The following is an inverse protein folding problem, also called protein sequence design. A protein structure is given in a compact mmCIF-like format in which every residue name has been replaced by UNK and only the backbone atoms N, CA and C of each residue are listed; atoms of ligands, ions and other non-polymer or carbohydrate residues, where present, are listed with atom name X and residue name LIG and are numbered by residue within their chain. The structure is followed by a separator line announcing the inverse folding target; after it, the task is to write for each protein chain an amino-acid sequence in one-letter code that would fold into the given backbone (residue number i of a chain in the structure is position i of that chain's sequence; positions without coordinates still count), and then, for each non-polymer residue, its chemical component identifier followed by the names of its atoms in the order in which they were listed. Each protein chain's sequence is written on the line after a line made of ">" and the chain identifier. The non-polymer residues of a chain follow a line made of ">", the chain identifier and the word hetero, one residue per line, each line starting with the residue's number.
data_IF_696145723267
#
_entry.id   IF_696145723267
#
_cell.length_a   1.000
_cell.length_b   1.000
_cell.length_c   1.000
_cell.angle_alpha   90.00
_cell.angle_beta   90.00
_cell.angle_gamma   90.00
#
_symmetry.space_group_name_H-M   'P 1'
#
loop_
_entity.id
_entity.type
_entity.pdbx_description
1 polymer ?
#
# COMPACT_ATOMS: atom_id res chain seq x y z
N UNK A 1 6.09 -22.48 65.13
CA UNK A 1 6.41 -23.49 64.39
C UNK A 1 5.82 -24.42 63.98
N UNK A 2 5.20 -24.45 62.44
CA UNK A 2 4.79 -25.42 61.76
C UNK A 2 4.47 -25.17 60.43
N UNK A 3 4.62 -25.61 59.06
CA UNK A 3 4.52 -25.55 57.86
C UNK A 3 3.42 -25.65 56.88
N UNK A 4 3.98 -24.71 56.16
CA UNK A 4 3.30 -24.68 54.90
C UNK A 4 1.98 -25.78 54.60
N UNK A 5 0.80 -24.51 54.04
CA UNK A 5 0.23 -25.28 52.80
C UNK A 5 0.10 -23.71 52.12
N UNK A 6 1.14 -23.80 50.93
CA UNK A 6 0.95 -22.86 49.98
C UNK A 6 0.34 -23.85 48.79
N UNK A 7 -0.78 -24.33 47.76
CA UNK A 7 -0.82 -24.48 46.65
C UNK A 7 -2.41 -24.02 45.85
N UNK A 8 -2.33 -23.70 44.92
CA UNK A 8 -3.46 -23.18 43.84
C UNK A 8 -4.03 -22.23 43.92
N UNK A 9 -3.15 -21.10 43.28
CA UNK A 9 -3.97 -20.15 42.63
C UNK A 9 -2.83 -19.21 41.62
N UNK A 10 -1.91 -19.88 41.09
CA UNK A 10 -0.85 -19.55 39.68
C UNK A 10 -1.56 -19.27 38.59
N UNK A 11 -2.87 -18.61 38.65
CA UNK A 11 -3.50 -17.80 37.22
C UNK A 11 -2.61 -17.79 35.97
N UNK A 12 -1.72 -18.24 35.64
CA UNK A 12 -1.04 -18.29 34.76
C UNK A 12 -1.86 -17.22 33.96
N UNK A 13 -2.15 -16.36 33.90
CA UNK A 13 -2.08 -15.33 32.68
C UNK A 13 -1.01 -15.35 31.92
N UNK A 14 -0.99 -16.08 31.00
CA UNK A 14 -0.06 -15.82 29.56
C UNK A 14 -0.71 -14.56 29.04
N UNK A 15 -0.64 -13.68 29.32
CA UNK A 15 -0.66 -13.03 28.38
C UNK A 15 1.11 -13.08 27.89
N UNK A 16 0.64 -13.74 26.74
CA UNK A 16 0.96 -13.43 25.45
C UNK A 16 1.05 -12.25 25.10
N UNK A 17 1.88 -11.02 25.65
CA UNK A 17 2.34 -9.95 24.80
C UNK A 17 3.08 -10.16 23.84
N UNK A 18 1.78 -10.66 22.34
CA UNK A 18 3.03 -10.45 21.29
C UNK A 18 3.49 -9.40 21.47
N UNK A 19 4.70 -8.99 21.14
CA UNK A 19 5.21 -7.06 20.85
C UNK A 19 4.94 -7.10 19.56
N UNK A 20 3.92 -6.78 19.04
CA UNK A 20 3.50 -6.36 18.04
C UNK A 20 4.28 -4.88 17.75
N UNK A 21 5.63 -4.85 17.40
CA UNK A 21 6.37 -3.25 17.48
C UNK A 21 5.62 -2.53 16.12
N UNK A 22 4.42 -2.24 16.74
CA UNK A 22 3.80 -1.58 16.26
C UNK A 22 3.63 0.24 17.32
N UNK A 23 4.95 0.87 16.27
CA UNK A 23 5.43 2.09 16.50
C UNK A 23 3.90 2.85 16.81
N UNK A 24 4.00 3.27 17.84
CA UNK A 24 2.41 3.62 18.74
C UNK A 24 2.24 4.59 17.80
N UNK A 25 0.36 4.21 17.48
CA UNK A 25 -0.64 4.81 16.20
C UNK A 25 -0.36 6.31 17.18
N UNK A 26 -0.20 7.27 16.65
CA UNK A 26 -0.88 8.80 17.28
C UNK A 26 -2.42 8.45 17.70
N UNK A 27 -2.61 9.47 18.61
CA UNK A 27 -4.05 9.26 19.51
C UNK A 27 -4.99 9.41 18.54
N UNK A 28 -4.55 10.34 17.50
CA UNK A 28 -6.12 10.33 16.55
C UNK A 28 -5.88 9.28 15.46
N UNK A 29 -4.71 8.73 15.04
CA UNK A 29 -4.75 7.45 14.46
C UNK A 29 -5.71 6.03 15.39
N UNK A 30 -5.18 6.22 16.49
CA UNK A 30 -6.09 4.64 17.76
C UNK A 30 -7.65 5.36 17.55
N UNK A 31 -7.81 6.57 17.48
CA UNK A 31 -9.56 6.99 17.33
C UNK A 31 -10.08 6.26 15.79
N UNK A 32 -9.73 6.69 14.88
CA UNK A 32 -10.21 6.05 13.51
C UNK A 32 -10.23 4.66 13.64
N UNK A 33 -9.25 4.21 14.19
CA UNK A 33 -9.10 2.56 14.16
C UNK A 33 -9.60 1.86 15.06
N UNK A 34 -10.05 2.74 16.00
CA UNK A 34 -11.40 2.15 16.95
C UNK A 34 -12.93 2.54 16.36
N UNK A 35 -12.78 3.76 15.68
CA UNK A 35 -14.09 4.08 15.13
C UNK A 35 -14.19 2.86 13.76
N UNK A 36 -13.29 2.73 13.16
CA UNK A 36 -13.53 1.85 11.70
C UNK A 36 -13.71 0.21 12.38
N UNK A 37 -13.05 0.11 13.18
CA UNK A 37 -13.34 -1.62 14.11
C UNK A 37 -14.68 -1.59 14.10
N UNK A 38 -15.59 -0.21 15.25
CA UNK A 38 -16.78 -0.37 15.28
C UNK A 38 -17.94 -0.43 14.01
N UNK A 39 -17.56 0.21 13.55
CA UNK A 39 -18.22 0.07 11.95
C UNK A 39 -18.44 -1.75 11.44
N UNK A 40 -16.58 -2.07 11.33
CA UNK A 40 -16.57 -2.96 10.42
C UNK A 40 -17.48 -3.65 11.31
N UNK A 41 -17.42 -4.02 12.76
CA UNK A 41 -18.36 -5.03 13.46
C UNK A 41 -20.30 -4.54 13.25
N UNK A 42 -20.45 -3.81 13.22
CA UNK A 42 -21.93 -3.54 13.14
C UNK A 42 -21.98 -3.60 11.62
N UNK A 43 -21.29 -3.74 10.71
CA UNK A 43 -21.65 -3.97 9.40
C UNK A 43 -21.45 -6.04 8.78
N UNK A 44 -21.14 -6.32 10.08
CA UNK A 44 -20.89 -7.87 9.79
C UNK A 44 -19.51 -8.31 8.92
N UNK A 45 -18.72 -7.24 9.00
CA UNK A 45 -17.19 -8.09 8.57
C UNK A 45 -16.64 -9.50 9.08
N UNK A 46 -16.25 -9.70 8.65
CA UNK A 46 -15.55 -11.03 9.21
C UNK A 46 -14.08 -11.71 8.44
N UNK A 47 -13.40 -12.45 8.78
CA UNK A 47 -12.29 -12.92 8.31
C UNK A 47 -11.99 -14.58 7.95
N UNK A 48 -11.07 -15.09 7.39
CA UNK A 48 -11.32 -16.29 7.00
C UNK A 48 -10.80 -17.48 8.04
N UNK A 49 -11.36 -18.18 8.71
CA UNK A 49 -10.34 -18.97 9.08
C UNK A 49 -9.15 -19.48 9.53
N UNK A 50 -8.15 -19.44 9.68
CA UNK A 50 -6.48 -19.41 9.95
C UNK A 50 -6.05 -17.91 9.45
N UNK A 51 -6.77 -16.98 9.84
CA UNK A 51 -6.46 -15.50 9.19
C UNK A 51 -6.19 -14.74 10.36
N UNK A 52 -5.66 -13.57 10.78
CA UNK A 52 -5.46 -12.56 11.55
C UNK A 52 -6.67 -12.19 11.98
N UNK A 53 -6.84 -11.99 13.30
CA UNK A 53 -8.73 -11.06 13.54
C UNK A 53 -8.16 -10.08 13.36
N UNK A 54 -9.85 -9.21 12.84
CA UNK A 54 -9.78 -8.08 11.69
C UNK A 54 -9.55 -6.81 12.41
N UNK A 55 -9.61 -6.64 13.92
CA UNK A 55 -8.58 -5.78 14.73
C UNK A 55 -6.87 -6.01 14.57
N UNK A 56 -6.76 -7.22 14.62
CA UNK A 56 -5.06 -7.05 14.39
C UNK A 56 -4.22 -6.78 12.64
N UNK A 57 -5.02 -7.74 11.90
CA UNK A 57 -5.34 -6.94 10.70
C UNK A 57 -5.61 -5.28 10.15
N UNK A 58 -6.24 -4.34 11.04
CA UNK A 58 -6.92 -3.36 10.97
C UNK A 58 -5.41 -1.86 11.24
N UNK A 59 -5.31 -2.45 12.75
CA UNK A 59 -3.74 -2.21 13.00
C UNK A 59 -2.58 -2.30 12.02
N UNK A 60 -2.61 -3.18 11.64
CA UNK A 60 -1.35 -3.40 11.24
C UNK A 60 -1.32 -2.52 9.48
N UNK A 61 -2.97 -2.40 9.00
CA UNK A 61 -3.13 -1.61 8.12
C UNK A 61 -2.94 0.02 8.46
N UNK A 62 -3.25 0.39 9.60
CA UNK A 62 -2.86 1.87 10.57
C UNK A 62 -1.61 1.80 10.31
N UNK A 63 -1.11 1.29 10.95
CA UNK A 63 0.44 1.00 11.32
C UNK A 63 1.47 1.21 10.06
N UNK A 64 1.23 0.37 9.08
CA UNK A 64 1.58 0.66 7.97
C UNK A 64 1.77 1.90 6.78
N UNK A 65 0.15 2.01 7.41
CA UNK A 65 -0.28 3.34 6.64
C UNK A 65 0.28 4.76 7.13
N UNK A 66 0.94 4.68 8.86
CA UNK A 66 1.39 5.91 9.08
C UNK A 66 3.42 5.25 9.49
N UNK A 67 3.58 4.85 8.50
CA UNK A 67 5.00 4.58 8.92
C UNK A 67 5.65 5.45 7.86
N UNK A 68 6.44 6.73 8.42
CA UNK A 68 7.08 7.44 7.86
C UNK A 68 8.74 6.95 7.78
N UNK A 69 9.50 7.62 6.81
CA UNK A 69 11.16 7.34 6.91
C UNK A 69 11.95 8.69 7.99
N UNK A 70 13.16 8.92 7.88
CA UNK A 70 13.61 10.09 8.87
C UNK A 70 13.57 10.75 8.48
N UNK A 71 12.93 11.30 6.98
CA UNK A 71 12.70 12.41 6.47
C UNK A 71 11.28 13.11 6.32
N UNK A 72 10.31 11.81 6.81
CA UNK A 72 9.19 12.23 7.12
C UNK A 72 8.37 12.03 5.50
N UNK A 73 8.85 11.43 4.66
CA UNK A 73 8.09 11.17 3.92
C UNK A 73 7.54 8.82 3.71
N UNK A 74 6.64 8.81 3.34
CA UNK A 74 5.86 7.55 3.30
C UNK A 74 6.64 6.53 3.13
N UNK A 75 6.36 5.33 3.54
CA UNK A 75 7.72 3.57 3.14
C UNK A 75 6.56 2.59 3.04
N UNK A 76 5.00 3.41 2.73
CA UNK A 76 4.45 2.08 1.45
C UNK A 76 3.29 3.02 0.97
N UNK A 77 3.40 2.57 -0.28
CA UNK A 77 2.26 2.83 -1.22
C UNK A 77 1.03 1.83 -0.74
N UNK A 78 0.53 2.40 -0.42
CA UNK A 78 -1.00 1.81 0.38
C UNK A 78 -2.56 1.90 -0.72
N UNK A 79 -2.57 0.52 -1.45
CA UNK A 79 -4.24 0.40 -1.85
C UNK A 79 -5.06 -0.02 -1.37
N UNK A 80 -6.26 0.33 -1.78
CA UNK A 80 -7.69 -0.23 -1.05
C UNK A 80 -8.41 -0.83 -2.01
N UNK A 81 -9.26 -1.98 -2.12
CA UNK A 81 -9.79 -2.98 -2.87
C UNK A 81 -11.10 -3.27 -2.46
N UNK A 82 -12.27 -2.85 -2.81
CA UNK A 82 -13.89 -3.83 -2.30
C UNK A 82 -14.14 -4.24 -3.78
N UNK A 83 -14.96 -5.12 -3.98
CA UNK A 83 -15.38 -5.71 -4.72
C UNK A 83 -17.37 -6.96 -4.16
N UNK A 84 -17.70 -7.22 -4.87
CA UNK A 84 -19.24 -7.59 -4.55
C UNK A 84 -18.89 -8.64 -6.01
N UNK A 85 -19.24 -10.19 -5.39
CA UNK A 85 -19.59 -11.22 -6.07
C UNK A 85 -20.16 -12.48 -5.60
N UNK A 86 -21.16 -13.21 -5.95
CA UNK A 86 -21.99 -14.53 -6.18
C UNK A 86 -20.98 -15.42 -5.26
N UNK A 87 -19.56 -15.65 -5.41
CA UNK A 87 -18.63 -16.44 -5.12
C UNK A 87 -17.45 -15.49 -3.98
N UNK A 88 -16.89 -15.94 -3.24
CA UNK A 88 -15.96 -15.03 -2.03
C UNK A 88 -14.59 -15.24 -2.92
N UNK A 89 -14.05 -16.17 -4.05
CA UNK A 89 -13.09 -16.33 -4.18
C UNK A 89 -13.13 -14.93 -6.17
N UNK A 90 -14.11 -15.05 -6.29
CA UNK A 90 -14.26 -13.97 -7.35
C UNK A 90 -14.18 -12.40 -6.87
N UNK A 91 -15.19 -12.37 -6.02
CA UNK A 91 -14.88 -11.17 -5.59
C UNK A 91 -13.65 -10.62 -4.92
N UNK A 92 -12.56 -11.59 -4.17
CA UNK A 92 -11.43 -11.52 -4.14
C UNK A 92 -10.63 -10.85 -4.61
N UNK A 93 -10.42 -11.75 -5.46
CA UNK A 93 -9.50 -11.71 -7.00
C UNK A 93 -9.70 -10.51 -7.92
N UNK A 94 -10.84 -9.96 -7.61
CA UNK A 94 -11.53 -8.38 -8.27
C UNK A 94 -11.06 -7.24 -7.33
N UNK A 95 -11.70 -7.86 -6.04
CA UNK A 95 -11.20 -6.60 -4.90
C UNK A 95 -9.39 -6.06 -5.06
N UNK A 96 -8.78 -7.54 -5.19
CA UNK A 96 -7.46 -7.55 -5.15
C UNK A 96 -6.87 -6.73 -6.61
N UNK A 97 -7.50 -6.75 -6.91
CA UNK A 97 -7.37 -6.20 -8.64
C UNK A 97 -7.34 -4.79 -8.83
N UNK A 98 -8.69 -3.90 -8.00
CA UNK A 98 -8.97 -2.86 -7.47
C UNK A 98 -8.09 -2.29 -6.92
N UNK A 99 -7.04 -3.48 -5.64
CA UNK A 99 -6.45 -2.51 -4.82
C UNK A 99 -5.12 -2.35 -5.50
N UNK A 100 -4.51 -2.99 -6.34
CA UNK A 100 -3.86 -3.21 -7.03
C UNK A 100 -3.43 -1.65 -8.32
N UNK A 101 -4.37 -1.72 -8.62
CA UNK A 101 -4.86 -0.82 -9.49
C UNK A 101 -4.41 1.08 -8.87
N UNK A 102 -5.08 0.84 -7.56
CA UNK A 102 -4.89 2.08 -6.68
C UNK A 102 -3.57 2.29 -6.53
N UNK A 103 -2.82 1.32 -6.18
CA UNK A 103 -1.06 1.41 -5.87
C UNK A 103 -0.66 1.64 -7.19
N UNK A 104 -1.18 1.20 -8.48
CA UNK A 104 0.01 1.54 -10.06
C UNK A 104 -0.13 2.98 -9.96
N UNK A 105 -1.67 3.68 -9.67
CA UNK A 105 -2.00 4.83 -10.19
C UNK A 105 -1.25 6.24 -9.06
N UNK A 106 -0.83 5.61 -7.83
CA UNK A 106 -0.47 6.41 -7.25
C UNK A 106 1.39 6.11 -6.84
N UNK A 107 1.81 5.15 -7.30
CA UNK A 107 3.13 5.06 -7.68
C UNK A 107 3.41 5.37 -9.30
N UNK A 108 2.51 5.77 -10.01
CA UNK A 108 2.59 6.70 -11.31
C UNK A 108 2.89 8.11 -10.67
N UNK A 109 1.72 8.38 -10.19
CA UNK A 109 2.01 10.02 -9.60
C UNK A 109 3.32 10.41 -8.94
N UNK A 110 3.53 9.82 -8.31
CA UNK A 110 4.73 9.48 -7.18
C UNK A 110 6.80 9.28 -8.74
N UNK A 111 6.18 8.48 -8.95
CA UNK A 111 7.32 8.44 -10.41
C UNK A 111 7.68 9.71 -10.96
N UNK A 112 6.18 10.01 -11.20
CA UNK A 112 6.76 11.24 -12.58
C UNK A 112 6.99 12.32 -12.01
N UNK A 113 6.34 12.49 -10.40
CA UNK A 113 7.27 13.85 -9.85
C UNK A 113 8.21 13.84 -9.54
N UNK A 114 9.11 12.47 -8.99
CA UNK A 114 10.31 12.09 -8.88
C UNK A 114 10.97 12.58 -10.25
N UNK A 115 10.68 12.03 -11.42
CA UNK A 115 11.27 12.50 -12.99
C UNK A 115 11.01 13.61 -13.47
N UNK A 116 9.92 14.37 -12.84
CA UNK A 116 9.92 15.77 -13.27
C UNK A 116 10.94 16.80 -12.01
N UNK A 117 11.21 16.11 -11.54
CA UNK A 117 12.21 17.47 -10.02
C UNK A 117 13.42 16.62 -10.69
N UNK A 118 14.08 15.47 -11.11
CA UNK A 118 15.36 15.21 -11.55
C UNK A 118 15.53 16.26 -13.41
N UNK A 119 14.65 16.36 -13.68
CA UNK A 119 14.77 17.04 -14.97
C UNK A 119 14.80 18.82 -14.36
N UNK A 120 13.63 19.24 -13.58
CA UNK A 120 14.02 20.52 -13.33
C UNK A 120 15.55 20.71 -12.95
N UNK A 121 16.16 19.83 -11.81
CA UNK A 121 17.66 20.07 -11.84
C UNK A 121 18.40 19.92 -12.91
N UNK A 122 17.97 19.40 -14.29
CA UNK A 122 18.92 19.49 -15.11
C UNK A 122 18.71 21.32 -15.79
N UNK A 123 17.68 21.67 -15.42
CA UNK A 123 17.11 22.95 -16.11
C UNK A 123 16.73 22.90 -17.54
N UNK A 124 15.50 21.25 -17.27
CA UNK A 124 14.50 21.07 -18.48
C UNK A 124 13.02 22.93 -18.18
N UNK A 125 12.45 23.05 -18.87
CA UNK A 125 11.26 23.50 -19.14
C UNK A 125 10.64 23.02 -18.55
N UNK A 126 9.40 23.17 -17.78
CA UNK A 126 8.20 22.79 -16.77
C UNK A 126 7.72 21.86 -17.87
N UNK A 127 6.88 22.30 -18.90
CA UNK A 127 6.03 21.95 -20.18
C UNK A 127 7.13 20.35 -20.46
N UNK A 128 8.32 20.86 -20.56
CA UNK A 128 9.40 19.19 -21.16
C UNK A 128 9.07 18.47 -20.43
N UNK A 129 9.43 18.53 -19.36
CA UNK A 129 10.01 17.98 -17.90
C UNK A 129 8.81 16.96 -17.69
N UNK A 130 7.56 17.62 -17.70
CA UNK A 130 6.20 16.92 -17.43
C UNK A 130 5.62 16.02 -18.79
N UNK A 131 6.14 16.34 -20.15
CA UNK A 131 6.32 15.38 -21.44
C UNK A 131 6.85 14.51 -21.32
N UNK A 132 8.05 14.31 -20.96
CA UNK A 132 9.10 13.22 -20.80
C UNK A 132 8.70 12.76 -19.86
N UNK A 133 8.56 12.96 -18.54
CA UNK A 133 8.37 12.33 -17.39
C UNK A 133 7.11 11.21 -17.53
N UNK A 134 6.02 11.99 -18.70
CA UNK A 134 4.48 10.97 -19.04
C UNK A 134 5.26 9.98 -19.47
N UNK A 135 6.12 10.27 -20.56
CA UNK A 135 6.43 8.95 -21.57
C UNK A 135 7.27 8.03 -20.84
N UNK A 136 8.57 8.13 -20.19
CA UNK A 136 9.23 7.37 -19.30
C UNK A 136 7.94 6.59 -18.59
N UNK A 137 7.21 7.30 -17.40
CA UNK A 137 6.37 6.42 -16.60
C UNK A 137 5.44 5.08 -17.57
N UNK A 138 5.42 6.20 -18.89
CA UNK A 138 4.55 4.97 -19.96
C UNK A 138 5.29 3.58 -20.21
N UNK A 139 6.43 3.87 -20.66
CA UNK A 139 7.42 2.95 -20.96
C UNK A 139 7.33 2.01 -19.40
N UNK A 140 7.75 2.43 -18.49
CA UNK A 140 7.03 1.36 -17.39
C UNK A 140 6.53 0.61 -16.96
N UNK A 141 5.12 0.38 -17.34
CA UNK A 141 3.80 -0.20 -17.39
C UNK A 141 4.66 -1.49 -17.08
N UNK A 142 5.09 -1.94 -17.75
CA UNK A 142 5.40 -3.54 -17.07
C UNK A 142 6.51 -3.64 -16.18
N UNK A 143 7.25 -2.80 -15.84
CA UNK A 143 8.26 -2.98 -14.60
C UNK A 143 6.92 -2.80 -13.24
N UNK A 144 6.06 -1.77 -13.57
CA UNK A 144 5.08 -1.53 -12.25
C UNK A 144 4.50 -2.83 -12.18
N UNK A 145 4.00 -3.69 -13.00
CA UNK A 145 2.93 -4.73 -13.00
C UNK A 145 4.22 -5.92 -12.49
N UNK A 146 4.90 -5.56 -12.38
CA UNK A 146 5.89 -6.81 -11.57
C UNK A 146 6.00 -6.58 -10.63
N UNK A 147 6.18 -5.50 -10.13
CA UNK A 147 5.97 -4.90 -8.42
C UNK A 147 4.71 -5.25 -7.47
N UNK A 148 3.97 -5.25 -8.57
CA UNK A 148 2.42 -5.53 -8.34
C UNK A 148 2.25 -6.51 -8.12
N UNK A 149 2.56 -7.73 -8.94
CA UNK A 149 2.67 -9.13 -9.08
C UNK A 149 2.12 -9.51 -7.40
N UNK A 150 2.91 -9.07 -6.36
CA UNK A 150 2.48 -9.92 -4.98
C UNK A 150 2.75 -8.61 -4.17
N UNK A 151 1.74 -8.36 -3.65
CA UNK A 151 2.05 -6.71 -2.94
C UNK A 151 1.91 -7.02 -1.44
N UNK A 152 2.54 -6.79 -0.52
CA UNK A 152 2.25 -7.48 1.33
C UNK A 152 0.92 -6.92 1.54
N UNK A 153 -0.25 -7.79 1.79
CA UNK A 153 -1.28 -8.18 2.02
C UNK A 153 -1.33 -7.56 3.70
N UNK A 154 -2.45 -6.14 3.70
CA UNK A 154 -2.17 -5.75 4.97
C UNK A 154 -3.26 -6.17 5.89
N UNK A 155 -4.54 -6.58 4.83
CA UNK A 155 -6.21 -6.62 5.93
C UNK A 155 -6.98 -7.01 4.31
N UNK A 156 -7.37 -8.52 4.76
CA UNK A 156 -8.48 -9.10 4.26
C UNK A 156 -9.88 -9.41 4.82
N UNK A 157 -10.72 -8.55 4.29
CA UNK A 157 -12.00 -9.58 5.21
C UNK A 157 -13.24 -9.41 4.20
N UNK A 158 -14.42 -9.87 4.72
CA UNK A 158 -15.57 -9.84 4.00
C UNK A 158 -16.94 -10.15 4.46
N UNK A 159 -17.98 -9.40 4.25
CA UNK A 159 -19.65 -9.52 4.72
C UNK A 159 -20.13 -10.41 3.52
N UNK A 160 -20.98 -10.70 4.07
CA UNK A 160 -22.52 -11.29 3.39
C UNK A 160 -23.80 -10.22 3.02
N UNK A 161 -24.00 -9.94 2.44
CA UNK A 161 -25.21 -8.69 1.45
C UNK A 161 -26.63 -9.35 1.93
N UNK A 162 -27.89 -8.50 2.06
CA UNK A 162 -29.01 -8.99 2.17
C UNK A 162 -29.06 -9.93 0.71
N UNK A 163 -28.42 -9.65 -0.16
CA UNK A 163 -28.99 -9.82 -1.43
C UNK A 163 -28.42 -11.61 -1.64
N UNK A 164 -27.41 -12.39 -0.65
CA UNK A 164 -26.93 -13.02 -0.65
C UNK A 164 -24.91 -13.33 -1.28
N UNK A 165 -24.88 -11.96 -1.90
CA UNK A 165 -23.82 -11.84 -2.36
C UNK A 165 -22.88 -11.50 -1.39
N UNK A 166 -21.50 -12.18 -1.59
CA UNK A 166 -20.08 -11.97 -0.95
C UNK A 166 -19.46 -10.40 -1.00
N UNK A 167 -19.47 -9.84 -0.30
CA UNK A 167 -18.63 -8.37 -0.79
C UNK A 167 -17.02 -8.42 0.10
N UNK A 168 -16.24 -8.33 -0.35
CA UNK A 168 -14.22 -8.47 -0.32
C UNK A 168 -13.88 -6.67 -0.26
N UNK A 169 -13.01 -6.56 0.92
CA UNK A 169 -11.96 -5.90 1.13
C UNK A 169 -11.36 -6.28 1.44
N UNK A 170 -9.83 -5.87 0.96
CA UNK A 170 -8.74 -6.15 0.58
C UNK A 170 -7.63 -4.58 0.97
N UNK A 171 -7.10 -4.76 2.00
CA UNK A 171 -5.27 -3.43 1.97
C UNK A 171 -4.57 -3.86 1.34
N UNK A 172 -3.48 -3.99 0.75
CA UNK A 172 -2.05 -4.33 0.51
C UNK A 172 -1.24 -3.19 -0.36
N UNK A 173 -0.30 -3.06 0.42
CA UNK A 173 1.15 -2.11 0.43
C UNK A 173 2.38 -2.81 -0.18
N UNK A 174 3.17 -2.02 -1.27
CA UNK A 174 4.29 -1.92 -1.80
C UNK A 174 5.32 -0.91 -0.93
N UNK A 175 6.43 -1.24 -0.72
CA UNK A 175 7.58 -0.39 -0.44
C UNK A 175 7.65 1.17 -1.49
N UNK A 176 7.37 2.00 -0.89
CA UNK A 176 7.82 3.34 -1.58
C UNK A 176 9.23 3.38 -1.67
N UNK A 177 10.42 2.93 -1.62
CA UNK A 177 11.90 2.50 -2.38
C UNK A 177 11.60 1.96 -3.43
N UNK A 178 10.78 1.19 -3.77
CA UNK A 178 10.42 0.77 -5.33
C UNK A 178 10.34 2.09 -6.24
N UNK A 179 9.57 2.83 -5.83
CA UNK A 179 9.62 4.30 -6.80
C UNK A 179 10.41 5.06 -6.76
N UNK A 180 11.22 4.79 -5.86
CA UNK A 180 12.69 5.98 -5.97
C UNK A 180 13.61 4.54 -7.18
N UNK A 181 13.47 3.55 -6.77
CA UNK A 181 14.71 2.93 -8.21
C UNK A 181 13.92 2.82 -8.94
N UNK A 182 12.32 2.37 -9.16
CA UNK A 182 11.56 2.63 -10.74
C UNK A 182 12.19 3.68 -11.46
N UNK A 183 12.08 4.59 -10.45
CA UNK A 183 12.03 5.91 -11.52
C UNK A 183 13.83 6.27 -11.87
N UNK A 184 14.79 5.95 -11.02
CA UNK A 184 15.91 6.10 -11.16
C UNK A 184 16.25 5.21 -12.89
N UNK A 185 15.77 3.92 -12.37
CA UNK A 185 15.66 3.07 -13.32
C UNK A 185 15.22 3.55 -14.53
N UNK A 186 13.94 3.95 -14.39
CA UNK A 186 13.08 4.77 -16.02
C UNK A 186 14.40 5.84 -16.31
N UNK A 187 14.47 7.02 -15.83
CA UNK A 187 15.43 7.89 -16.57
C UNK A 187 16.83 7.35 -16.80
N UNK A 188 17.05 6.70 -16.35
CA UNK A 188 18.68 5.89 -17.19
C UNK A 188 18.35 5.06 -18.16
N UNK A 189 16.72 3.92 -18.29
CA UNK A 189 17.11 3.57 -19.30
C UNK A 189 16.77 4.58 -20.67
N UNK A 190 15.55 5.91 -19.77
CA UNK A 190 15.79 7.04 -20.94
C UNK A 190 16.74 7.82 -21.85
N UNK A 191 17.68 8.04 -20.63
CA UNK A 191 19.12 8.34 -21.24
C UNK A 191 19.91 7.22 -21.81
N UNK A 192 19.69 6.40 -21.98
CA UNK A 192 20.42 5.22 -23.01
C UNK A 192 20.37 5.31 -24.07
N UNK A 193 18.65 5.03 -23.90
CA UNK A 193 17.51 5.14 -25.85
C UNK A 193 17.77 6.24 -26.12
N UNK A 194 18.59 7.39 -25.42
CA UNK A 194 18.38 8.60 -26.55
C UNK A 194 17.07 9.25 -26.30
N UNK A 195 16.35 9.20 -25.84
CA UNK A 195 14.66 9.90 -25.78
C UNK A 195 15.02 11.16 -25.20
N UNK A 196 15.56 11.84 -24.69
CA UNK A 196 16.11 12.99 -24.32
C UNK A 196 16.74 13.74 -25.42
N UNK A 197 17.62 13.00 -26.45
CA UNK A 197 17.81 13.69 -26.90
C UNK A 197 16.74 13.67 -28.53
N UNK A 198 15.82 12.84 -28.98
CA UNK A 198 15.03 12.82 -29.57
C UNK A 198 13.71 13.90 -29.36
N UNK A 199 13.55 14.09 -27.94
CA UNK A 199 12.76 15.25 -27.58
C UNK A 199 13.55 16.71 -28.52
N UNK A 200 14.72 16.98 -28.12
CA UNK A 200 15.50 18.45 -28.49
C UNK A 200 15.69 18.01 -30.10
N UNK A 201 15.56 16.98 -30.65
CA UNK A 201 15.64 16.89 -32.20
C UNK A 201 14.26 17.11 -32.70
N UNK A 202 13.15 16.80 -32.08
CA UNK A 202 11.49 16.79 -32.63
C UNK A 202 11.25 18.59 -32.37
N UNK A 203 12.01 19.53 -31.70
CA UNK A 203 11.78 20.68 -31.34
C UNK A 203 12.12 21.52 -32.71
N UNK A 204 13.86 21.15 -33.30
CA UNK A 204 14.66 21.75 -33.74
C UNK A 204 14.16 21.50 -35.15
N UNK A 205 12.94 20.54 -35.19
CA UNK A 205 12.56 20.52 -36.84
C UNK A 205 11.33 20.91 -36.93
N UNK A 206 10.26 21.21 -35.71
CA UNK A 206 9.17 22.48 -35.95
C UNK A 206 9.44 24.29 -35.83
N UNK A 207 10.96 24.52 -35.73
CA UNK A 207 11.36 25.61 -35.85
C UNK A 207 11.96 25.99 -37.10
#
# INVERSE_FOLDING_TARGET
>A
MKAIKFFAALFMMFAVSASVNAQELSKANQKLLKKQLKEFKSEGWKVNPGQLPLQTQLTKAFSTQSEVDAMGYDVWIVGEGRSTGTIYDAARTQALTVAKGEIATKLRTDMTSTIEQDLANEQYGADEAESIAKTIVAQQGRSIDQQLSRPKTLMECWRKLPNGNTEVLIRCAISSETVSKLAKAAIQQARRDNLLKDVEKVKAKNE
#
